data_IF_134594644990
#
_entry.id   IF_134594644990
#
_cell.length_a   1.000
_cell.length_b   1.000
_cell.length_c   1.000
_cell.angle_alpha   90.00
_cell.angle_beta   90.00
_cell.angle_gamma   90.00
#
_symmetry.space_group_name_H-M   'P 1'
#
loop_
_entity.id
_entity.type
_entity.pdbx_description
1 polymer ?
#
# COMPACT_ATOMS: atom_id res chain seq x y z
N UNK A 1 -35.51 -23.21 -6.67
CA UNK A 1 -34.54 -22.45 -6.01
C UNK A 1 -35.24 -21.09 -7.10
N UNK A 2 -35.58 -20.32 -6.17
CA UNK A 2 -35.92 -18.79 -6.29
C UNK A 2 -34.91 -17.85 -6.36
N UNK A 3 -34.89 -16.83 -6.80
CA UNK A 3 -34.05 -15.29 -6.04
C UNK A 3 -34.83 -14.23 -5.99
N UNK A 4 -34.21 -13.88 -4.37
CA UNK A 4 -34.98 -12.89 -3.84
C UNK A 4 -34.75 -11.34 -4.91
N UNK A 5 -36.12 -10.66 -5.11
CA UNK A 5 -36.75 -9.69 -5.79
C UNK A 5 -36.48 -10.01 -7.23
N UNK A 6 -36.27 -11.62 -7.39
CA UNK A 6 -36.95 -12.01 -9.26
C UNK A 6 -38.31 -12.63 -9.19
N UNK A 7 -38.90 -11.96 -10.00
CA UNK A 7 -40.22 -12.94 -10.43
C UNK A 7 -39.89 -14.11 -10.64
N UNK A 8 -40.83 -15.23 -9.56
CA UNK A 8 -40.61 -16.29 -10.67
C UNK A 8 -41.17 -16.76 -11.97
N UNK A 9 -41.43 -17.62 -12.41
CA UNK A 9 -42.21 -18.29 -13.53
C UNK A 9 -43.75 -18.87 -12.22
N UNK A 10 -44.70 -18.78 -12.95
CA UNK A 10 -45.48 -19.29 -12.57
C UNK A 10 -46.12 -20.44 -12.23
N UNK A 11 -46.27 -21.30 -11.54
CA UNK A 11 -46.29 -22.65 -11.47
C UNK A 11 -47.95 -23.32 -11.50
N UNK A 12 -48.24 -23.76 -12.13
CA UNK A 12 -49.46 -24.32 -12.24
C UNK A 12 -49.81 -25.92 -11.88
N UNK A 13 -50.93 -26.18 -11.51
CA UNK A 13 -51.14 -27.62 -10.83
C UNK A 13 -51.04 -28.60 -12.26
N UNK A 14 -50.94 -29.44 -12.49
CA UNK A 14 -51.32 -30.58 -13.40
C UNK A 14 -52.29 -31.71 -12.62
N UNK A 15 -53.89 -31.38 -12.80
CA UNK A 15 -54.81 -32.22 -12.20
C UNK A 15 -55.13 -33.05 -13.04
N UNK A 16 -55.37 -34.52 -12.51
CA UNK A 16 -55.79 -35.45 -12.91
C UNK A 16 -57.34 -36.07 -12.46
N UNK A 17 -57.72 -36.76 -12.95
CA UNK A 17 -59.02 -37.00 -12.46
C UNK A 17 -60.38 -36.56 -11.93
N UNK A 18 -60.69 -35.97 -10.85
CA UNK A 18 -62.16 -35.32 -10.95
C UNK A 18 -61.30 -33.87 -10.16
N UNK A 19 -62.70 -32.85 -10.86
CA UNK A 19 -62.54 -31.09 -10.35
C UNK A 19 -62.42 -31.25 -9.40
N UNK A 20 -60.93 -30.38 -8.58
CA UNK A 20 -60.98 -29.87 -7.64
C UNK A 20 -61.81 -28.50 -7.15
N UNK A 21 -62.24 -29.12 -5.63
CA UNK A 21 -63.50 -27.97 -5.03
C UNK A 21 -62.48 -26.98 -4.88
N UNK A 22 -61.31 -26.66 -3.87
CA UNK A 22 -60.52 -26.30 -2.58
C UNK A 22 -59.17 -26.80 -3.13
N UNK A 23 -58.49 -25.45 -2.93
CA UNK A 23 -56.94 -25.32 -2.78
C UNK A 23 -56.37 -25.25 -1.15
N UNK A 24 -55.61 -25.96 -0.93
CA UNK A 24 -54.94 -25.05 0.14
C UNK A 24 -53.30 -25.01 0.51
N UNK A 25 -52.59 -24.64 1.10
CA UNK A 25 -51.19 -24.66 0.78
C UNK A 25 -50.54 -24.49 2.93
N UNK A 26 -50.08 -25.33 2.86
CA UNK A 26 -49.25 -25.03 3.97
C UNK A 26 -47.76 -25.34 4.46
N UNK A 27 -46.58 -24.73 4.75
CA UNK A 27 -47.15 -23.79 5.55
C UNK A 27 -47.94 -22.23 4.33
N UNK A 28 -47.72 -20.96 5.30
CA UNK A 28 -47.97 -19.48 3.95
C UNK A 28 -47.43 -19.43 3.19
N UNK A 29 -47.66 -19.10 2.33
CA UNK A 29 -46.01 -18.78 1.48
C UNK A 29 -45.79 -17.69 1.63
N UNK A 30 -43.73 -17.78 1.60
CA UNK A 30 -43.10 -16.75 1.70
C UNK A 30 -43.94 -15.44 1.16
N UNK A 31 -42.81 -14.33 1.83
CA UNK A 31 -43.57 -12.77 1.28
C UNK A 31 -43.02 -12.60 0.37
N UNK A 32 -44.04 -12.28 -0.45
CA UNK A 32 -44.02 -11.69 -1.78
C UNK A 32 -44.44 -12.92 -2.43
N UNK A 33 -44.68 -14.40 -2.40
CA UNK A 33 -45.10 -14.95 -2.71
C UNK A 33 -46.65 -15.46 -2.92
N UNK A 34 -47.77 -15.50 -3.69
CA UNK A 34 -49.22 -15.83 -4.11
C UNK A 34 -49.32 -17.03 -3.90
N UNK A 35 -50.26 -17.63 -3.25
CA UNK A 35 -51.44 -19.11 -4.15
C UNK A 35 -52.41 -18.63 -4.01
N UNK A 36 -53.02 -18.88 -5.17
CA UNK A 36 -54.25 -19.01 -5.51
C UNK A 36 -54.73 -20.07 -6.11
N UNK A 37 -56.35 -20.64 -6.34
CA UNK A 37 -56.27 -22.33 -6.91
C UNK A 37 -55.77 -23.22 -7.76
N UNK A 38 -54.39 -23.13 -6.78
CA UNK A 38 -53.74 -24.29 -7.01
C UNK A 38 -52.11 -23.67 -7.47
N UNK A 39 -52.17 -22.28 -8.23
CA UNK A 39 -51.83 -21.84 -8.87
C UNK A 39 -50.45 -20.78 -7.57
N UNK A 40 -49.70 -21.13 -7.86
CA UNK A 40 -47.89 -20.22 -6.76
C UNK A 40 -47.19 -19.26 -7.88
N UNK A 41 -47.34 -18.22 -7.88
CA UNK A 41 -46.78 -16.94 -8.75
C UNK A 41 -46.39 -16.34 -7.69
N UNK A 42 -45.58 -14.75 -8.04
CA UNK A 42 -44.70 -13.99 -7.57
C UNK A 42 -43.76 -13.31 -7.48
N UNK A 43 -43.05 -12.06 -6.59
CA UNK A 43 -41.68 -12.07 -6.42
C UNK A 43 -41.53 -12.28 -4.99
N UNK A 44 -40.11 -12.98 -4.40
CA UNK A 44 -40.01 -13.57 -3.18
C UNK A 44 -39.25 -12.25 -2.52
N UNK A 45 -39.28 -11.38 -1.19
CA UNK A 45 -39.15 -10.44 -1.12
C UNK A 45 -38.18 -10.42 0.09
N UNK A 46 -37.87 -11.90 0.51
CA UNK A 46 -37.57 -12.53 1.69
C UNK A 46 -35.93 -13.70 1.37
N UNK A 47 -34.88 -13.67 1.57
CA UNK A 47 -33.88 -14.82 1.62
C UNK A 47 -34.39 -15.87 1.87
N UNK A 48 -34.05 -17.08 1.63
CA UNK A 48 -34.43 -18.78 2.36
C UNK A 48 -33.80 -19.54 1.94
N UNK A 49 -32.35 -19.58 2.35
CA UNK A 49 -31.18 -20.77 1.99
C UNK A 49 -31.72 -22.25 2.59
N UNK A 50 -32.45 -22.16 3.78
CA UNK A 50 -33.24 -23.66 3.94
C UNK A 50 -34.18 -23.80 3.37
N UNK A 51 -34.62 -24.93 2.65
CA UNK A 51 -35.36 -25.23 2.22
C UNK A 51 -37.02 -25.64 2.87
N UNK A 52 -38.22 -24.98 2.61
CA UNK A 52 -38.99 -24.55 3.09
C UNK A 52 -39.87 -25.87 2.60
N UNK A 53 -40.36 -27.37 3.58
CA UNK A 53 -41.38 -27.67 2.39
C UNK A 53 -42.70 -27.55 2.45
N UNK A 54 -43.54 -26.55 1.29
CA UNK A 54 -45.22 -26.47 1.71
C UNK A 54 -45.40 -27.54 1.34
N UNK A 55 -46.75 -28.29 1.66
CA UNK A 55 -47.75 -29.27 1.10
C UNK A 55 -48.89 -28.51 0.69
N UNK A 56 -49.13 -28.90 -0.45
CA UNK A 56 -50.23 -28.71 -1.19
C UNK A 56 -51.27 -29.11 -1.17
N UNK A 57 -52.60 -28.98 -0.80
CA UNK A 57 -54.17 -29.79 -0.75
C UNK A 57 -54.80 -29.79 -2.10
N UNK A 58 -55.39 -30.65 -2.64
CA UNK A 58 -56.67 -30.79 -3.46
C UNK A 58 -57.76 -31.38 -2.88
N UNK A 59 -58.79 -30.27 -2.29
CA UNK A 59 -59.61 -31.38 -1.98
C UNK A 59 -61.25 -31.27 -3.19
N UNK A 60 -61.75 -32.61 -3.12
CA UNK A 60 -62.98 -32.49 -4.20
C UNK A 60 -63.93 -33.54 -3.28
N UNK A 61 -64.63 -33.93 -3.54
CA UNK A 61 -66.20 -34.67 -3.06
C UNK A 61 -66.14 -36.31 -2.45
N UNK A 62 -64.95 -36.56 -3.57
CA UNK A 62 -64.63 -37.92 -3.15
C UNK A 62 -63.25 -37.86 -2.29
N UNK A 63 -62.48 -36.81 -1.85
CA UNK A 63 -61.28 -36.83 -0.87
C UNK A 63 -60.66 -35.53 -1.19
N UNK A 64 -59.31 -35.61 -0.28
CA UNK A 64 -57.79 -35.10 -0.09
C UNK A 64 -56.96 -35.50 -1.01
N UNK A 65 -56.27 -35.23 -1.59
CA UNK A 65 -54.76 -35.51 -2.07
C UNK A 65 -53.97 -34.18 -1.55
N UNK A 66 -52.85 -34.58 -1.50
CA UNK A 66 -52.05 -33.33 -1.60
C UNK A 66 -50.39 -33.76 -2.34
N UNK A 67 -49.17 -32.42 -2.48
CA UNK A 67 -47.98 -32.75 -2.53
C UNK A 67 -47.49 -32.14 -2.30
N UNK A 68 -45.96 -32.74 -2.48
CA UNK A 68 -44.93 -31.42 -1.37
C UNK A 68 -44.04 -30.76 -2.45
N UNK A 69 -43.82 -29.39 -2.06
CA UNK A 69 -43.04 -28.92 -2.99
C UNK A 69 -42.06 -28.12 -2.03
N UNK A 70 -40.65 -28.28 -2.45
CA UNK A 70 -39.38 -27.12 -1.59
C UNK A 70 -39.19 -26.51 -2.28
N UNK A 71 -39.07 -25.49 -1.45
CA UNK A 71 -38.89 -23.75 -2.15
C UNK A 71 -37.68 -23.36 -1.70
N UNK A 72 -36.37 -22.54 -2.04
CA UNK A 72 -35.83 -22.06 -1.35
C UNK A 72 -34.92 -20.50 -2.15
N UNK A 73 -34.89 -19.67 -1.15
CA UNK A 73 -34.47 -18.30 -2.07
C UNK A 73 -33.40 -18.15 -1.91
N UNK A 74 -32.73 -17.67 -2.68
CA UNK A 74 -31.09 -17.03 -2.81
C UNK A 74 -31.16 -15.57 -3.27
N UNK A 75 -30.05 -14.84 -2.37
CA UNK A 75 -29.93 -13.62 -2.88
C UNK A 75 -29.73 -13.75 -4.37
N UNK A 76 -29.86 -12.08 -4.82
CA UNK A 76 -29.51 -12.13 -5.97
C UNK A 76 -27.61 -11.99 -6.40
N UNK A 77 -27.60 -12.41 -7.29
CA UNK A 77 -25.36 -11.74 -7.66
C UNK A 77 -25.25 -10.77 -7.39
N UNK A 78 -23.91 -10.30 -7.27
CA UNK A 78 -23.75 -9.43 -7.02
C UNK A 78 -22.53 -8.88 -7.46
N UNK A 79 -21.84 -7.49 -7.89
CA UNK A 79 -20.63 -7.81 -8.47
C UNK A 79 -20.14 -6.12 -7.19
N UNK A 80 -18.68 -6.63 -7.36
CA UNK A 80 -17.99 -5.05 -6.55
C UNK A 80 -17.18 -4.92 -7.40
N UNK A 81 -16.20 -3.71 -7.16
CA UNK A 81 -15.00 -3.09 -7.62
C UNK A 81 -14.30 -2.15 -6.54
N UNK A 82 -13.11 -2.01 -6.51
CA UNK A 82 -12.22 -1.07 -5.76
C UNK A 82 -12.25 0.40 -6.33
N UNK A 83 -11.97 1.37 -6.14
CA UNK A 83 -11.47 2.61 -7.15
C UNK A 83 -11.11 3.64 -5.52
N UNK A 84 -9.50 3.71 -6.27
CA UNK A 84 -8.82 3.12 -7.26
C UNK A 84 -8.55 1.62 -6.84
N UNK A 85 -7.91 0.80 -8.15
CA UNK A 85 -7.74 -0.64 -8.10
C UNK A 85 -6.48 -0.40 -7.55
N UNK A 86 -5.25 0.51 -7.45
CA UNK A 86 -4.13 0.46 -7.36
C UNK A 86 -3.85 1.40 -5.88
N UNK A 87 -3.49 1.13 -5.14
CA UNK A 87 -3.07 1.98 -3.80
C UNK A 87 -1.67 1.51 -4.01
N UNK A 88 -0.81 2.82 -3.19
CA UNK A 88 0.72 3.20 -3.25
C UNK A 88 0.41 3.68 -1.37
N UNK A 89 0.82 3.23 -0.88
CA UNK A 89 0.79 3.68 0.78
C UNK A 89 2.18 3.74 1.07
N UNK A 90 2.52 4.58 2.05
CA UNK A 90 3.61 4.85 2.89
C UNK A 90 3.65 3.90 3.88
N UNK A 91 4.94 3.64 4.17
CA UNK A 91 5.00 2.78 5.78
C UNK A 91 4.89 3.40 6.90
N UNK A 92 4.27 3.47 7.71
CA UNK A 92 3.97 3.98 9.12
C UNK A 92 2.82 4.91 8.88
N UNK A 93 2.49 5.15 7.69
CA UNK A 93 1.58 6.24 8.05
C UNK A 93 -0.28 5.20 7.89
N UNK A 94 -1.06 6.43 8.00
CA UNK A 94 -2.34 4.97 8.31
C UNK A 94 -3.35 5.53 7.39
N UNK A 95 -3.44 4.36 6.44
CA UNK A 95 -4.77 4.39 5.72
C UNK A 95 -5.80 3.88 6.33
N UNK A 96 -6.92 4.99 6.63
CA UNK A 96 -7.88 5.36 7.15
C UNK A 96 -9.47 3.76 6.80
N UNK A 97 -9.49 4.00 5.54
CA UNK A 97 -10.82 3.21 4.65
C UNK A 97 -10.67 3.02 3.17
N UNK A 98 -10.42 1.80 2.76
CA UNK A 98 -10.27 1.67 1.36
C UNK A 98 -11.23 0.46 1.34
N UNK A 99 -12.56 0.92 0.78
CA UNK A 99 -13.91 0.08 0.73
C UNK A 99 -14.03 -0.17 -0.96
N UNK A 100 -14.90 -1.59 -1.29
CA UNK A 100 -15.55 -1.52 -2.62
C UNK A 100 -16.98 -0.86 -2.71
N UNK A 101 -16.72 -0.48 -3.85
CA UNK A 101 -18.20 -0.04 -4.43
C UNK A 101 -18.78 -1.13 -4.82
N UNK A 102 -20.34 -1.60 -5.09
CA UNK A 102 -21.09 -2.43 -5.21
C UNK A 102 -21.82 -2.05 -6.35
N UNK A 103 -22.62 -3.50 -6.91
CA UNK A 103 -23.49 -3.16 -8.05
C UNK A 103 -24.38 -4.20 -8.14
N UNK A 104 -25.44 -3.99 -8.65
CA UNK A 104 -26.76 -5.01 -8.25
C UNK A 104 -26.98 -4.79 -6.75
N UNK A 105 -28.47 -6.19 -6.63
CA UNK A 105 -29.27 -5.52 -5.68
C UNK A 105 -29.00 -6.94 -4.76
N UNK A 106 -27.80 -7.68 -4.80
CA UNK A 106 -27.21 -8.25 -3.99
C UNK A 106 -26.49 -7.83 -2.99
N UNK A 107 -26.24 -8.38 -1.86
CA UNK A 107 -25.69 -8.35 -0.37
C UNK A 107 -24.18 -9.21 -0.03
N UNK A 108 -23.18 -8.85 -0.20
CA UNK A 108 -21.83 -10.04 0.35
C UNK A 108 -22.48 -10.40 1.73
N UNK A 109 -22.33 -12.23 2.00
CA UNK A 109 -22.43 -12.44 3.51
C UNK A 109 -21.22 -13.02 3.89
N UNK A 110 -20.31 -13.39 2.96
CA UNK A 110 -18.78 -13.21 3.55
C UNK A 110 -18.02 -12.69 2.94
N UNK A 111 -16.43 -12.25 3.06
CA UNK A 111 -15.16 -11.89 2.65
C UNK A 111 -14.49 -12.46 3.27
N UNK A 112 -12.86 -12.64 1.88
CA UNK A 112 -11.82 -13.05 1.90
C UNK A 112 -10.95 -12.27 1.26
N UNK A 113 -10.03 -12.18 1.47
CA UNK A 113 -8.52 -11.70 0.48
C UNK A 113 -7.63 -12.74 0.88
N UNK A 114 -6.93 -13.11 -0.46
CA UNK A 114 -5.79 -13.93 -0.80
C UNK A 114 -4.84 -13.16 -1.47
N UNK A 115 -3.44 -13.32 -1.36
CA UNK A 115 -3.14 -13.78 -0.54
C UNK A 115 -3.40 -12.76 0.88
N UNK A 116 -2.78 -13.25 1.73
CA UNK A 116 -2.85 -12.20 3.28
C UNK A 116 -2.28 -10.64 2.96
N UNK A 117 -2.70 -9.63 3.63
CA UNK A 117 -2.08 -8.03 3.48
C UNK A 117 -0.75 -8.19 4.21
N UNK A 118 0.19 -7.33 4.12
CA UNK A 118 1.25 -7.20 4.80
C UNK A 118 1.01 -6.69 5.98
N UNK A 119 2.15 -6.96 7.13
CA UNK A 119 1.84 -6.77 8.22
C UNK A 119 1.20 -4.64 8.56
N UNK A 120 0.30 -5.00 9.48
CA UNK A 120 -0.01 -3.30 9.70
C UNK A 120 -1.48 -2.94 8.86
N UNK A 121 -1.43 -4.29 7.95
CA UNK A 121 -3.44 -3.51 7.18
C UNK A 121 -4.01 -4.74 7.97
N UNK A 122 -5.26 -4.40 7.73
CA UNK A 122 -6.36 -5.24 8.45
C UNK A 122 -7.44 -5.34 7.15
N UNK A 123 -7.78 -6.23 6.88
CA UNK A 123 -9.01 -6.65 6.20
C UNK A 123 -10.37 -7.16 7.03
N UNK A 124 -11.53 -6.15 6.94
CA UNK A 124 -12.55 -6.27 7.29
C UNK A 124 -13.76 -6.37 6.73
N UNK A 125 -14.53 -7.58 6.52
CA UNK A 125 -16.11 -6.99 5.35
C UNK A 125 -15.70 -6.11 4.05
N UNK A 126 -14.65 -6.78 3.56
CA UNK A 126 -14.31 -6.12 2.14
C UNK A 126 -13.87 -4.78 2.39
N UNK A 127 -13.36 -4.28 3.51
CA UNK A 127 -12.22 -2.93 3.85
C UNK A 127 -11.31 -2.98 4.11
N UNK A 128 -10.25 -2.39 3.64
CA UNK A 128 -8.49 -2.54 4.30
C UNK A 128 -8.55 -1.15 4.32
N UNK A 129 -7.95 -1.44 5.81
CA UNK A 129 -7.43 -0.35 6.57
C UNK A 129 -6.60 -0.57 7.72
N UNK A 130 -5.42 0.21 8.26
CA UNK A 130 -4.45 0.05 8.97
C UNK A 130 -3.18 0.93 8.67
N UNK A 131 -2.36 0.49 9.40
CA UNK A 131 -0.66 1.50 9.12
C UNK A 131 0.51 0.01 8.79
N UNK A 132 1.18 0.41 7.76
CA UNK A 132 1.31 -0.94 7.14
C UNK A 132 2.89 -0.87 8.29
N UNK A 133 3.48 -1.77 8.33
CA UNK A 133 4.99 -1.56 8.96
C UNK A 133 5.91 -1.84 8.19
N UNK A 134 5.68 -2.52 7.16
CA UNK A 134 6.90 -3.30 5.91
C UNK A 134 6.35 -2.47 4.64
N UNK A 135 7.87 -1.92 4.03
CA UNK A 135 7.48 -1.78 2.92
C UNK A 135 8.04 -3.03 1.81
N UNK A 136 6.85 -3.06 1.15
CA UNK A 136 6.45 -4.11 -0.46
C UNK A 136 6.82 -3.44 -1.72
N UNK A 137 7.06 -4.29 -2.62
CA UNK A 137 7.09 -3.50 -4.02
C UNK A 137 5.53 -3.83 -4.61
N UNK A 138 4.80 -3.29 -5.64
CA UNK A 138 3.53 -3.95 -5.85
C UNK A 138 2.98 -5.35 -6.09
N UNK A 139 2.11 -5.74 -5.23
CA UNK A 139 1.44 -6.99 -5.19
C UNK A 139 0.33 -7.11 -5.10
N UNK A 140 -0.39 -8.39 -6.07
CA UNK A 140 -2.07 -8.21 -6.53
C UNK A 140 -2.28 -9.50 -5.43
N UNK A 141 -3.66 -8.55 -4.99
CA UNK A 141 -4.76 -9.40 -4.19
C UNK A 141 -5.52 -9.69 -4.50
N UNK A 142 -6.47 -10.87 -4.29
CA UNK A 142 -7.59 -11.19 -4.91
C UNK A 142 -8.96 -11.19 -4.01
N UNK A 143 -9.54 -10.17 -3.61
CA UNK A 143 -10.89 -10.39 -3.05
C UNK A 143 -11.65 -11.07 -3.53
N UNK A 144 -12.40 -12.00 -2.16
CA UNK A 144 -13.85 -12.54 -2.57
C UNK A 144 -14.76 -12.32 -1.91
N UNK A 145 -15.66 -12.18 -2.30
CA UNK A 145 -17.43 -12.00 -1.75
C UNK A 145 -18.01 -13.18 -2.07
N UNK A 146 -18.55 -13.29 -0.99
CA UNK A 146 -19.79 -14.88 -1.28
C UNK A 146 -21.67 -14.49 -0.86
N UNK A 147 -22.20 -14.77 -1.21
CA UNK A 147 -23.86 -14.52 -0.76
C UNK A 147 -24.39 -16.15 -1.50
N UNK A 148 -25.51 -16.36 -1.00
CA UNK A 148 -26.16 -17.73 -1.25
C UNK A 148 -26.39 -17.45 -2.94
N UNK A 149 -26.32 -16.69 -3.86
CA UNK A 149 -26.69 -16.47 -5.01
C UNK A 149 -25.53 -16.56 -5.78
N UNK A 150 -24.02 -16.58 -5.00
CA UNK A 150 -22.97 -17.12 -5.71
C UNK A 150 -21.39 -16.13 -5.18
N UNK A 151 -20.85 -16.50 -6.00
CA UNK A 151 -19.44 -15.48 -5.45
C UNK A 151 -18.64 -14.65 -6.51
N UNK A 152 -18.28 -13.54 -5.97
CA UNK A 152 -17.76 -12.44 -6.76
C UNK A 152 -16.30 -11.80 -6.02
N UNK A 153 -15.77 -11.79 -7.37
CA UNK A 153 -14.00 -11.34 -7.29
C UNK A 153 -13.68 -9.97 -7.74
N UNK A 154 -12.95 -9.34 -7.35
CA UNK A 154 -11.78 -8.53 -7.68
C UNK A 154 -10.56 -8.12 -7.37
N UNK A 155 -9.67 -7.60 -8.19
CA UNK A 155 -7.96 -7.86 -8.39
C UNK A 155 -7.74 -6.35 -7.78
N UNK A 156 -7.62 -6.70 -6.65
CA UNK A 156 -5.91 -5.02 -6.19
C UNK A 156 -4.77 -5.45 -6.38
N UNK A 157 -4.50 -4.07 -6.38
CA UNK A 157 -2.76 -3.82 -6.12
C UNK A 157 -2.02 -2.83 -5.12
N UNK A 158 -1.22 -3.41 -3.99
CA UNK A 158 -0.73 -2.81 -2.85
C UNK A 158 0.62 -2.41 -3.25
N UNK A 159 1.06 -1.45 -3.81
CA UNK A 159 2.89 -0.96 -3.46
C UNK A 159 2.95 -0.22 -1.83
N UNK A 160 3.79 -0.70 -1.10
CA UNK A 160 3.99 0.67 0.27
C UNK A 160 5.53 0.89 -0.07
N UNK A 161 5.60 1.78 0.05
CA UNK A 161 7.07 3.04 -0.17
C UNK A 161 7.45 3.03 0.93
N UNK A 162 8.53 3.29 1.28
CA UNK A 162 9.35 3.86 2.30
C UNK A 162 8.90 5.48 2.53
N UNK A 163 8.95 6.34 3.71
CA UNK A 163 8.68 7.44 4.03
C UNK A 163 10.05 8.35 2.88
N UNK A 164 9.62 8.85 2.60
CA UNK A 164 10.88 10.07 1.72
C UNK A 164 11.78 10.21 2.69
N UNK A 165 13.00 10.24 2.23
CA UNK A 165 14.70 10.40 3.07
C UNK A 165 14.25 11.93 3.62
N UNK A 166 14.60 12.04 4.35
CA UNK A 166 15.34 13.64 4.84
C UNK A 166 16.53 13.59 5.35
N UNK A 167 17.53 14.37 5.58
CA UNK A 167 19.51 15.08 5.48
C UNK A 167 19.67 16.38 5.49
N UNK A 168 20.75 16.45 6.44
CA UNK A 168 20.84 17.62 6.59
C UNK A 168 22.48 17.29 6.63
N UNK A 169 23.49 18.64 6.52
CA UNK A 169 25.08 18.18 6.45
C UNK A 169 25.48 19.82 7.59
N UNK A 170 25.84 19.28 9.08
CA UNK A 170 26.27 20.96 9.54
C UNK A 170 28.04 20.35 10.24
N UNK A 171 29.04 20.90 10.20
CA UNK A 171 28.34 21.97 8.82
C UNK A 171 28.21 22.17 7.58
N UNK A 172 27.92 22.69 6.71
CA UNK A 172 27.39 22.61 4.95
C UNK A 172 28.62 23.38 4.02
N UNK A 173 29.70 23.83 4.64
CA UNK A 173 31.30 24.71 4.21
C UNK A 173 32.18 24.26 4.80
N UNK A 174 32.88 23.35 4.25
CA UNK A 174 34.24 22.20 4.65
C UNK A 174 35.22 23.23 4.16
N UNK A 175 35.93 23.59 5.14
CA UNK A 175 37.46 24.34 4.63
C UNK A 175 38.77 23.66 5.45
N UNK A 176 39.16 22.52 4.39
CA UNK A 176 40.17 21.76 4.91
C UNK A 176 41.40 22.54 4.25
N UNK A 177 42.60 21.64 4.76
CA UNK A 177 44.02 21.69 4.83
C UNK A 177 44.81 20.55 3.63
N UNK A 178 45.31 20.84 3.00
CA UNK A 178 46.18 20.09 2.56
C UNK A 178 46.70 18.93 3.27
N UNK A 179 46.47 17.87 2.79
CA UNK A 179 47.64 16.53 3.65
C UNK A 179 47.09 16.29 5.22
N UNK A 180 46.34 17.12 5.86
CA UNK A 180 45.60 17.35 7.02
C UNK A 180 44.33 16.54 6.80
N UNK A 181 44.30 15.09 8.16
CA UNK A 181 42.85 14.38 7.79
C UNK A 181 42.11 15.19 8.60
N UNK A 182 40.89 15.23 7.84
CA UNK A 182 39.84 16.04 8.46
C UNK A 182 38.74 15.28 9.36
N UNK A 183 37.77 15.98 10.18
CA UNK A 183 36.98 15.17 11.24
C UNK A 183 35.85 15.01 10.30
N UNK A 184 35.49 13.64 10.72
CA UNK A 184 34.33 12.79 9.89
C UNK A 184 33.51 13.95 9.73
N UNK A 185 32.72 14.25 8.58
CA UNK A 185 31.21 14.75 8.40
C UNK A 185 29.82 13.71 8.10
N UNK A 186 29.50 13.92 9.11
CA UNK A 186 28.20 12.43 8.63
C UNK A 186 26.86 13.68 8.99
N UNK A 187 25.53 12.92 7.83
CA UNK A 187 25.02 13.91 8.17
C UNK A 187 23.65 13.65 9.17
N UNK A 188 22.85 13.98 9.60
CA UNK A 188 21.39 13.86 9.72
C UNK A 188 20.44 13.62 9.55
N UNK A 189 19.97 11.93 9.62
CA UNK A 189 19.06 11.50 8.47
C UNK A 189 17.90 11.07 9.59
N UNK A 190 16.18 11.55 8.70
CA UNK A 190 15.40 10.97 9.23
C UNK A 190 14.56 10.83 7.89
N UNK A 191 13.16 10.26 8.44
CA UNK A 191 12.40 9.89 7.57
C UNK A 191 12.54 8.42 7.00
N UNK A 192 12.28 7.81 5.84
CA UNK A 192 12.82 6.56 5.53
C UNK A 192 14.45 5.88 5.49
N UNK A 193 14.16 4.35 5.34
CA UNK A 193 15.51 3.62 4.79
C UNK A 193 16.49 4.37 3.73
N UNK A 194 17.26 5.17 3.72
CA UNK A 194 17.81 5.25 2.28
C UNK A 194 18.65 3.68 1.92
N UNK A 195 18.22 4.07 0.33
CA UNK A 195 18.75 2.35 -0.41
C UNK A 195 19.98 2.94 -1.31
N UNK A 196 20.29 4.53 -1.74
CA UNK A 196 21.13 4.91 -2.36
C UNK A 196 21.50 6.13 -2.23
N UNK A 197 23.36 6.20 -1.83
CA UNK A 197 23.57 7.66 -1.82
C UNK A 197 24.33 8.10 -3.41
N UNK A 198 24.61 8.86 -3.64
CA UNK A 198 25.14 9.87 -4.57
C UNK A 198 26.03 11.24 -4.45
N UNK A 199 26.83 11.42 -4.90
CA UNK A 199 27.48 13.01 -4.81
C UNK A 199 28.13 13.21 -5.95
N UNK A 200 28.21 14.53 -6.60
CA UNK A 200 28.35 15.12 -7.71
C UNK A 200 28.39 16.63 -7.32
N UNK A 201 29.86 16.83 -8.03
CA UNK A 201 31.16 16.52 -8.63
C UNK A 201 31.34 15.27 -7.61
N UNK A 202 32.77 14.56 -8.19
CA UNK A 202 33.77 13.90 -7.30
C UNK A 202 34.31 14.47 -6.45
N UNK A 203 33.90 13.80 -4.83
CA UNK A 203 34.79 14.62 -4.14
C UNK A 203 36.82 14.59 -4.78
N UNK A 204 37.23 15.97 -4.04
CA UNK A 204 38.38 15.90 -3.67
C UNK A 204 39.57 14.54 -3.74
N UNK A 205 40.38 14.44 -4.31
CA UNK A 205 41.49 13.12 -4.06
C UNK A 205 41.85 13.04 -2.70
N UNK A 206 41.66 12.34 -2.02
CA UNK A 206 42.10 11.87 -0.68
C UNK A 206 40.89 11.73 0.26
N UNK A 207 39.89 12.17 -0.40
CA UNK A 207 38.58 12.20 0.10
C UNK A 207 37.52 10.84 0.04
N UNK A 208 37.18 10.60 0.60
CA UNK A 208 35.69 9.25 0.19
C UNK A 208 34.62 9.48 0.79
N UNK A 209 33.31 9.32 -0.08
CA UNK A 209 32.12 9.54 0.30
C UNK A 209 31.30 8.29 0.05
N UNK A 210 30.99 7.26 1.33
CA UNK A 210 30.29 6.27 1.78
C UNK A 210 29.49 6.00 2.61
N UNK A 211 28.08 5.98 2.11
CA UNK A 211 26.54 5.78 2.39
C UNK A 211 26.56 7.36 3.29
N UNK A 212 26.88 7.98 2.78
CA UNK A 212 26.50 9.88 3.29
C UNK A 212 27.65 10.23 4.13
N UNK A 213 28.40 9.60 4.29
CA UNK A 213 29.64 10.07 5.08
C UNK A 213 30.97 10.73 4.31
N UNK A 214 31.46 11.89 4.62
CA UNK A 214 32.78 12.68 4.13
C UNK A 214 33.83 12.10 5.01
N UNK A 215 34.98 11.77 4.92
CA UNK A 215 35.55 11.54 5.59
C UNK A 215 37.51 11.74 4.99
N UNK A 216 38.66 11.81 5.42
CA UNK A 216 39.90 11.47 4.56
C UNK A 216 40.54 12.20 4.80
N UNK A 217 41.74 12.36 4.11
CA UNK A 217 43.06 13.46 3.81
C UNK A 217 43.04 14.22 2.26
N UNK A 218 42.48 15.76 2.09
CA UNK A 218 42.85 16.05 1.08
C UNK A 218 43.95 16.14 1.05
N UNK A 219 44.31 15.60 -0.71
CA UNK A 219 46.00 15.49 -1.44
C UNK A 219 46.14 16.52 -1.86
N UNK A 220 45.30 17.38 -2.54
CA UNK A 220 45.25 18.24 -3.37
C UNK A 220 44.40 19.74 -3.24
N UNK A 221 44.87 21.14 -3.26
CA UNK A 221 44.48 22.01 -3.04
C UNK A 221 43.22 22.57 -4.18
N UNK A 222 42.37 22.83 -3.43
CA UNK A 222 40.88 23.38 -4.12
C UNK A 222 40.39 24.78 -3.92
N UNK A 223 39.91 25.52 -5.03
CA UNK A 223 39.03 26.80 -4.49
C UNK A 223 37.75 26.15 -3.83
N UNK A 224 36.78 26.94 -3.58
CA UNK A 224 35.32 26.55 -3.09
C UNK A 224 34.58 25.82 -4.28
N UNK A 225 34.00 24.74 -4.02
CA UNK A 225 33.13 24.21 -4.97
C UNK A 225 32.09 23.05 -3.55
N UNK A 226 30.87 23.98 -4.67
CA UNK A 226 29.70 23.16 -4.50
C UNK A 226 29.47 21.55 -4.65
N UNK A 227 28.81 20.52 -4.01
CA UNK A 227 28.85 19.22 -4.31
C UNK A 227 27.07 19.11 -4.13
N UNK A 228 26.53 18.60 -4.93
CA UNK A 228 25.54 18.44 -4.31
C UNK A 228 25.09 16.64 -4.25
N UNK A 229 24.55 16.15 -3.08
CA UNK A 229 24.20 14.78 -2.59
C UNK A 229 22.78 14.62 -2.38
N UNK A 230 22.67 13.62 -3.29
CA UNK A 230 21.55 12.53 -3.06
C UNK A 230 20.93 11.63 -2.47
N UNK A 231 20.18 11.48 -1.39
CA UNK A 231 19.48 10.13 -0.40
C UNK A 231 18.20 9.99 -1.07
N UNK A 232 18.26 8.50 -1.56
CA UNK A 232 17.43 7.81 -2.73
C UNK A 232 16.53 6.98 -1.56
N UNK A 233 15.39 6.32 -1.65
CA UNK A 233 14.70 5.38 -1.29
C UNK A 233 12.87 4.88 -2.56
N UNK A 234 12.45 4.13 -1.83
CA UNK A 234 11.19 3.96 -2.47
C UNK A 234 10.00 5.08 -2.54
N UNK A 235 10.46 5.94 -1.56
CA UNK A 235 9.11 7.08 -0.96
C UNK A 235 10.13 8.21 -1.54
N UNK A 236 11.25 8.42 -1.67
CA UNK A 236 11.54 9.36 -3.08
C UNK A 236 13.10 10.08 -3.03
N UNK A 237 13.44 10.74 -3.30
CA UNK A 237 14.76 11.47 -2.80
C UNK A 237 15.01 13.06 -2.09
N UNK A 238 16.01 13.27 -1.40
CA UNK A 238 16.62 14.37 -0.87
C UNK A 238 17.50 14.97 -1.13
N UNK A 239 17.55 16.14 -1.78
CA UNK A 239 19.23 16.49 -1.87
C UNK A 239 19.57 17.60 -1.16
N UNK A 240 20.94 17.32 -0.47
CA UNK A 240 21.51 18.32 0.02
C UNK A 240 22.44 19.05 -0.16
N UNK A 241 23.36 20.24 -0.24
CA UNK A 241 24.75 20.81 -0.96
C UNK A 241 25.39 20.82 0.52
N UNK A 242 26.79 20.75 -0.02
CA UNK A 242 28.27 21.58 0.60
C UNK A 242 29.13 21.81 -0.09
N UNK A 243 29.75 22.52 0.37
CA UNK A 243 30.95 23.25 -0.19
C UNK A 243 32.00 22.71 0.37
N UNK A 244 33.26 22.54 -0.35
CA UNK A 244 34.57 22.47 -0.03
C UNK A 244 35.51 22.82 -0.53
N UNK A 245 36.08 23.77 0.45
CA UNK A 245 37.92 24.70 -0.09
C UNK A 245 38.87 23.83 0.62
N UNK A 246 40.14 23.47 0.12
CA UNK A 246 40.69 23.19 0.13
C UNK A 246 42.32 23.81 0.15
N UNK A 247 42.77 24.13 1.19
CA UNK A 247 43.76 25.26 0.98
C UNK A 247 45.18 24.34 1.69
N UNK A 248 46.49 25.22 1.01
CA UNK A 248 47.65 25.04 1.23
C UNK A 248 48.09 24.79 2.76
N UNK A 249 49.19 24.23 3.21
CA UNK A 249 49.42 24.31 4.05
C UNK A 249 50.22 25.25 4.64
N UNK A 250 50.14 26.37 5.52
CA UNK A 250 50.89 27.66 5.49
C UNK A 250 52.29 27.33 6.06
N UNK A 251 53.56 27.89 5.30
CA UNK A 251 54.69 27.87 5.37
C UNK A 251 55.03 28.13 6.34
N UNK A 252 55.88 27.29 7.42
CA UNK A 252 56.64 27.96 8.22
C UNK A 252 58.66 28.24 7.56
N UNK A 253 58.66 29.51 8.19
CA UNK A 253 59.72 30.05 8.12
C UNK A 253 61.13 30.14 8.85
N UNK A 254 62.13 29.87 9.16
CA UNK A 254 63.25 30.04 10.06
C UNK A 254 64.25 30.52 9.28
N UNK A 255 65.43 31.57 10.17
CA UNK A 255 66.35 31.47 9.94
C UNK A 255 67.71 31.20 11.25
N UNK A 256 68.57 30.58 10.17
CA UNK A 256 69.71 30.35 11.48
C UNK A 256 70.76 30.60 10.93
N UNK A 257 71.90 31.50 11.91
CA UNK A 257 71.42 31.94 13.00
C UNK A 257 70.65 33.09 13.10
N UNK A 258 69.66 32.89 14.62
CA UNK A 258 68.13 34.56 14.65
C UNK A 258 68.89 35.75 14.65
N UNK A 259 70.05 35.83 15.16
CA UNK A 259 70.71 36.85 14.87
C UNK A 259 72.88 36.66 14.33
N UNK A 260 72.45 37.88 13.70
CA UNK A 260 73.68 38.22 12.63
C UNK A 260 74.66 39.12 12.97
N UNK A 261 75.80 39.35 13.18
CA UNK A 261 77.04 40.32 13.49
C UNK A 261 77.54 40.54 12.31
N UNK A 262 77.39 41.75 11.58
CA UNK A 262 78.02 41.69 10.21
C UNK A 262 79.30 43.06 10.41
N UNK A 263 80.03 42.84 9.55
CA UNK A 263 81.41 43.23 9.73
C UNK A 263 81.32 44.42 8.35
N UNK A 264 81.30 46.10 8.87
CA UNK A 264 81.52 46.64 7.39
C UNK A 264 82.87 46.58 6.35
N UNK A 265 82.64 46.71 5.34
CA UNK A 265 82.68 46.22 4.31
C UNK A 265 83.02 44.78 4.07
N UNK A 266 82.53 43.57 4.62
CA UNK A 266 82.77 42.55 4.08
C UNK A 266 81.31 42.32 3.40
N UNK A 267 81.35 41.45 2.15
CA UNK A 267 80.44 40.99 1.59
C UNK A 267 79.67 39.85 2.21
N UNK A 268 78.48 39.93 2.42
CA UNK A 268 78.03 38.89 3.51
C UNK A 268 77.06 37.76 2.03
N UNK A 269 76.99 36.22 2.95
CA UNK A 269 77.35 34.82 1.87
C UNK A 269 75.03 35.28 1.93
N UNK A 270 74.76 35.11 0.89
CA UNK A 270 73.08 34.03 0.73
C UNK A 270 72.58 33.68 1.83
N UNK A 271 71.67 34.37 2.45
CA UNK A 271 70.85 33.98 3.51
C UNK A 271 69.60 33.45 3.29
N UNK A 272 69.58 32.18 2.70
CA UNK A 272 68.64 31.03 2.47
C UNK A 272 67.06 30.77 3.22
N UNK A 273 66.53 30.80 3.47
CA UNK A 273 65.39 30.48 4.56
C UNK A 273 65.47 29.31 4.15
N UNK A 274 65.12 28.27 5.38
CA UNK A 274 65.47 26.91 5.26
C UNK A 274 64.40 26.41 5.37
#
# INVERSE_FOLDING_TARGET
>A
TLTRGVAMVTMHPIVTGGNVSEWGISPSPLSGLTFIDGVLYGTPLVNQTTPITYTIYANTSGGTTSHTLNITVNEPMFMFSYVPENQTLTRGEELYSWSPTWFNSGYPQSWSIEPALPNGLVFDNGTISGMPTVNSTRFEYIVWANNSGGSSSASINITINEPAPEMDYSPDDLILTRNTTMSVLQPTVTGGIIDTWEIEPSIPNGLSFIEGIISGTPLSIQNRSQYTIWANNSGGSMVAYINITVLDIIPEISYTPVNMTLTNDTMMSDWLPV
#
